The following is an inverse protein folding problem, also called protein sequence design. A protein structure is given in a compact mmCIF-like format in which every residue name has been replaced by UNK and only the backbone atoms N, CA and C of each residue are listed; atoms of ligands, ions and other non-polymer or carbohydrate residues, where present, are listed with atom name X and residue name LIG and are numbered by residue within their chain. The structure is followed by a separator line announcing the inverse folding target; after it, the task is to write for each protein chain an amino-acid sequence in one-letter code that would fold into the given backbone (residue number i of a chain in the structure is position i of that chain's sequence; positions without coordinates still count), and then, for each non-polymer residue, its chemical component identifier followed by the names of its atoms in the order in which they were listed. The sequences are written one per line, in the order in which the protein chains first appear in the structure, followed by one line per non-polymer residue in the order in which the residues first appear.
data_IF_834694192913
#
_entry.id   IF_834694192913
#
_cell.length_a   1.000
_cell.length_b   1.000
_cell.length_c   1.000
_cell.angle_alpha   90.00
_cell.angle_beta   90.00
_cell.angle_gamma   90.00
#
_symmetry.space_group_name_H-M   'P 1'
#
loop_
_entity.id
_entity.type
_entity.pdbx_description
1 polymer ?
#
# COMPACT_ATOMS: atom_id res chain seq x y z
N UNK A 1 4.15 -8.90 -6.48
CA UNK A 1 4.42 -7.82 -5.23
C UNK A 1 3.40 -7.28 -4.59
N UNK A 2 3.57 -6.26 -3.67
CA UNK A 2 2.76 -5.94 -2.99
C UNK A 2 3.47 -4.60 -2.39
N UNK A 3 1.83 -3.71 -2.13
CA UNK A 3 2.12 -2.57 -1.67
C UNK A 3 1.74 -2.43 -0.06
N UNK A 4 2.96 -2.07 1.09
CA UNK A 4 2.71 -2.61 1.83
C UNK A 4 2.51 -0.49 3.26
N UNK A 5 1.46 -0.53 4.08
CA UNK A 5 1.32 0.65 4.41
C UNK A 5 1.79 0.58 5.78
N UNK A 6 2.34 1.14 6.78
CA UNK A 6 3.01 0.66 8.48
C UNK A 6 3.29 2.73 8.77
N UNK A 7 3.22 2.90 9.98
CA UNK A 7 3.49 4.41 10.20
C UNK A 7 3.54 3.69 11.93
N UNK A 8 4.02 5.27 12.25
CA UNK A 8 4.46 4.91 14.13
C UNK A 8 3.11 4.62 14.97
N UNK A 9 2.95 4.15 15.52
CA UNK A 9 2.22 3.88 16.73
C UNK A 9 1.78 4.85 17.08
N UNK A 10 0.74 5.13 17.73
CA UNK A 10 -0.13 6.69 17.73
C UNK A 10 -1.14 6.22 18.86
N UNK A 11 -1.81 7.18 19.61
CA UNK A 11 -2.81 7.10 20.46
C UNK A 11 -3.97 8.03 19.95
N UNK A 12 -4.90 7.55 19.29
CA UNK A 12 -6.05 7.99 19.13
C UNK A 12 -6.71 9.00 19.92
N UNK A 13 -6.56 10.52 20.05
CA UNK A 13 -6.88 11.29 21.22
C UNK A 13 -8.44 11.98 20.95
N UNK A 14 -9.32 11.13 20.32
CA UNK A 14 -10.62 10.97 20.24
C UNK A 14 -11.30 10.19 21.05
N UNK A 15 -10.88 8.76 20.64
CA UNK A 15 -11.33 7.33 21.08
C UNK A 15 -10.35 6.98 22.04
N UNK A 16 -9.66 8.12 22.33
CA UNK A 16 -7.96 6.68 22.94
C UNK A 16 -7.70 5.53 22.71
N UNK A 17 -7.97 5.00 21.44
CA UNK A 17 -7.59 3.61 20.88
C UNK A 17 -6.25 3.88 20.43
N UNK A 18 -5.75 2.46 21.00
CA UNK A 18 -4.22 2.77 20.31
C UNK A 18 -4.39 2.03 18.59
N UNK A 19 -3.49 2.93 18.43
CA UNK A 19 -3.05 2.61 16.37
C UNK A 19 -2.19 1.60 16.49
N UNK A 20 -1.78 1.03 16.00
CA UNK A 20 -0.66 -0.50 16.67
C UNK A 20 0.18 -0.42 14.98
N UNK A 21 0.26 0.91 14.02
CA UNK A 21 1.42 0.80 13.30
C UNK A 21 0.90 0.23 11.93
N UNK A 22 -0.08 -0.44 12.07
CA UNK A 22 -0.11 -1.13 10.61
C UNK A 22 -1.00 -0.86 9.93
N UNK A 23 -0.89 -0.11 8.94
CA UNK A 23 -2.43 0.25 8.06
C UNK A 23 -2.76 -0.62 7.25
N UNK A 24 -2.22 -1.44 6.55
CA UNK A 24 -2.53 -2.30 5.97
C UNK A 24 -1.54 -3.47 4.91
N UNK A 25 -1.65 -4.47 4.13
CA UNK A 25 -0.65 -4.91 2.87
C UNK A 25 -1.61 -5.24 1.85
N UNK A 26 -1.78 -4.72 0.57
CA UNK A 26 -2.14 -4.94 -0.39
C UNK A 26 -1.57 -6.08 -1.45
N UNK A 27 -2.38 -6.91 -2.03
CA UNK A 27 -1.22 -7.50 -3.21
C UNK A 27 -1.34 -6.85 -4.39
N UNK A 28 -0.85 -6.82 -5.34
CA UNK A 28 -0.90 -6.54 -7.02
C UNK A 28 -1.55 -7.92 -7.57
N UNK A 29 -2.42 -8.69 -7.45
CA UNK A 29 -3.32 -9.65 -7.84
C UNK A 29 -4.68 -9.56 -8.62
N UNK A 30 -5.06 -10.71 -9.50
CA UNK A 30 -6.43 -10.27 -9.64
C UNK A 30 -7.35 -11.61 -9.72
N UNK A 31 -8.60 -11.96 -9.76
CA UNK A 31 -8.83 -13.35 -10.21
C UNK A 31 -9.51 -13.48 -11.60
N UNK A 32 -8.75 -14.47 -12.14
CA UNK A 32 -9.31 -14.74 -14.08
C UNK A 32 -9.43 -16.34 -13.66
N UNK A 33 -10.68 -16.09 -14.57
CA UNK A 33 -10.85 -17.74 -14.68
C UNK A 33 -9.65 -18.79 -15.87
N UNK A 34 -9.57 -19.96 -15.08
CA UNK A 34 -8.48 -20.79 -16.04
C UNK A 34 -8.95 -20.99 -17.28
N UNK A 35 -8.00 -20.32 -18.32
CA UNK A 35 -8.66 -20.71 -19.76
C UNK A 35 -8.36 -22.18 -20.43
N UNK A 36 -7.06 -22.96 -19.14
CA UNK A 36 -6.97 -24.38 -20.03
C UNK A 36 -7.75 -25.15 -19.12
N UNK A 37 -8.11 -26.65 -19.10
CA UNK A 37 -8.33 -27.36 -18.12
C UNK A 37 -6.95 -28.14 -17.41
N UNK A 38 -6.85 -28.55 -16.53
CA UNK A 38 -5.82 -29.40 -15.93
C UNK A 38 -6.57 -30.34 -15.32
N UNK A 39 -5.80 -31.37 -15.17
CA UNK A 39 -6.26 -32.53 -14.05
C UNK A 39 -6.47 -32.40 -13.02
N UNK A 40 -6.35 -31.48 -12.03
CA UNK A 40 -7.07 -30.86 -10.92
C UNK A 40 -7.60 -29.27 -11.36
N UNK A 41 -7.99 -28.82 -12.02
CA UNK A 41 -8.47 -27.45 -12.35
C UNK A 41 -9.12 -27.43 -13.66
N UNK A 42 -10.20 -27.85 -13.29
CA UNK A 42 -11.24 -27.58 -14.91
C UNK A 42 -11.52 -26.10 -15.49
N UNK A 43 -11.31 -25.67 -16.64
CA UNK A 43 -11.29 -24.59 -16.81
C UNK A 43 -12.57 -23.67 -16.50
N UNK A 44 -12.72 -22.54 -16.58
CA UNK A 44 -13.15 -21.58 -15.61
C UNK A 44 -12.50 -21.56 -14.43
N UNK A 45 -12.43 -22.37 -13.61
CA UNK A 45 -11.36 -21.49 -11.89
C UNK A 45 -11.01 -21.00 -12.09
N UNK A 46 -11.17 -19.59 -10.85
CA UNK A 46 -10.90 -18.55 -10.67
C UNK A 46 -9.33 -18.81 -10.31
N UNK A 47 -8.59 -18.58 -10.90
CA UNK A 47 -7.12 -18.08 -10.51
C UNK A 47 -6.56 -16.90 -10.23
N UNK A 48 -5.47 -17.04 -9.04
CA UNK A 48 -4.99 -15.95 -8.55
C UNK A 48 -3.77 -15.52 -9.78
N UNK A 49 -3.88 -14.67 -10.50
CA UNK A 49 -2.68 -14.39 -11.38
C UNK A 49 -2.13 -12.76 -10.77
N UNK A 50 -1.20 -12.55 -11.06
CA UNK A 50 -0.19 -11.52 -10.77
C UNK A 50 -0.43 -10.41 -11.72
N UNK A 51 -0.55 -8.96 -11.32
CA UNK A 51 -1.06 -8.23 -11.97
C UNK A 51 0.69 -6.67 -11.89
N UNK A 52 0.77 -6.62 -13.36
CA UNK A 52 1.80 -6.19 -13.40
C UNK A 52 1.96 -4.19 -12.26
N UNK A 53 2.80 -3.92 -11.82
CA UNK A 53 2.95 -2.87 -11.64
C UNK A 53 3.17 -1.61 -12.18
N UNK A 54 2.66 -1.61 -12.96
CA UNK A 54 2.44 0.14 -13.47
C UNK A 54 2.03 1.40 -13.12
N UNK A 55 2.12 2.50 -12.99
CA UNK A 55 1.81 3.72 -12.79
C UNK A 55 0.58 3.77 -12.44
N UNK A 56 -0.22 3.67 -13.04
CA UNK A 56 -1.72 3.36 -13.18
C UNK A 56 -2.18 2.56 -11.80
N UNK A 57 -1.86 1.35 -12.03
CA UNK A 57 -2.60 0.26 -11.19
C UNK A 57 -1.43 0.48 -9.40
N UNK A 58 -0.34 1.24 -9.63
CA UNK A 58 -0.01 1.78 -8.11
C UNK A 58 -0.68 2.71 -8.03
N UNK A 59 -1.02 3.88 -8.50
CA UNK A 59 -1.94 5.00 -7.93
C UNK A 59 -3.43 4.54 -7.68
N UNK A 60 -4.12 3.61 -8.66
CA UNK A 60 -5.30 2.84 -8.13
C UNK A 60 -5.35 1.79 -6.82
N UNK A 61 -4.07 1.65 -6.74
CA UNK A 61 -3.79 1.09 -5.61
C UNK A 61 -3.81 1.89 -4.30
N UNK A 62 -3.06 3.39 -3.96
CA UNK A 62 -3.41 3.74 -3.12
C UNK A 62 -5.06 5.11 -3.15
N UNK A 63 -5.69 5.21 -4.67
CA UNK A 63 -6.89 5.48 -4.59
C UNK A 63 -7.96 4.79 -4.17
N UNK A 64 -7.89 3.12 -4.24
CA UNK A 64 -8.85 2.40 -3.93
C UNK A 64 -8.64 1.54 -2.48
N UNK A 65 -7.46 1.98 -2.05
CA UNK A 65 -6.91 0.48 -1.04
C UNK A 65 -6.31 1.77 0.40
N UNK A 66 -5.49 2.53 0.13
CA UNK A 66 -4.67 3.01 1.13
C UNK A 66 -5.35 4.44 1.67
N UNK A 67 -6.14 5.04 0.46
CA UNK A 67 -6.59 5.96 1.13
C UNK A 67 -7.91 5.98 1.64
N UNK A 68 -8.54 4.97 1.37
CA UNK A 68 -9.63 4.68 2.28
C UNK A 68 -9.15 4.28 3.59
N UNK A 69 -7.98 3.10 3.84
CA UNK A 69 -7.75 2.73 4.90
C UNK A 69 -7.19 3.81 5.71
N UNK A 70 -6.58 4.69 5.10
CA UNK A 70 -6.14 5.70 6.35
C UNK A 70 -7.49 6.54 6.74
N UNK A 71 -8.24 7.08 5.97
CA UNK A 71 -9.93 7.34 6.25
C UNK A 71 -10.57 6.49 7.65
N UNK A 72 -10.49 5.29 7.77
CA UNK A 72 -11.03 4.21 8.41
C UNK A 72 -10.18 3.74 9.84
N UNK A 73 -9.33 3.99 9.75
CA UNK A 73 -8.13 3.53 10.75
C UNK A 73 -6.90 4.72 11.34
N UNK A 74 -7.03 5.46 10.67
CA UNK A 74 -6.03 6.23 10.98
C UNK A 74 -6.06 7.51 12.37
N UNK A 75 -5.52 7.65 13.53
CA UNK A 75 -5.93 8.24 14.63
C UNK A 75 -6.05 9.60 14.50
N UNK A 76 -7.34 10.02 15.24
CA UNK A 76 -7.63 11.11 14.56
C UNK A 76 -6.27 12.73 15.37
N UNK A 77 -5.78 13.08 14.70
CA UNK A 77 -4.56 13.86 14.72
C UNK A 77 -4.52 15.13 14.37
N UNK A 78 -3.72 16.21 14.84
CA UNK A 78 -4.17 17.37 14.46
C UNK A 78 -3.20 17.53 12.83
N UNK A 79 -2.09 16.95 12.67
CA UNK A 79 -1.10 16.94 11.59
C UNK A 79 -1.52 16.24 9.99
N UNK A 80 -1.00 16.31 9.09
CA UNK A 80 -1.02 15.80 8.24
C UNK A 80 -0.79 14.57 7.97
N UNK A 81 -1.36 13.66 6.72
CA UNK A 81 -0.94 12.10 6.90
C UNK A 81 0.14 12.35 5.25
N UNK A 82 1.08 12.33 6.15
CA UNK A 82 2.46 12.19 4.63
C UNK A 82 2.37 10.85 4.66
N UNK A 83 2.48 9.85 3.14
CA UNK A 83 2.91 8.72 2.85
C UNK A 83 3.97 9.14 1.88
N UNK A 84 4.75 8.15 2.91
CA UNK A 84 6.58 8.41 1.96
C UNK A 84 6.50 6.85 0.46
N UNK A 85 6.84 7.18 0.04
CA UNK A 85 7.58 6.11 -1.21
C UNK A 85 8.52 6.29 -1.65
N UNK A 86 9.21 5.54 -2.52
CA UNK A 86 10.81 5.79 -2.89
C UNK A 86 10.68 6.25 -4.26
N UNK A 87 11.50 6.88 -5.44
CA UNK A 87 11.26 7.62 -6.87
C UNK A 87 11.19 6.37 -7.80
N UNK A 88 11.24 5.09 -7.81
CA UNK A 88 10.48 3.97 -8.62
C UNK A 88 9.82 4.89 -9.75
N UNK A 89 10.04 4.93 -11.27
CA UNK A 89 9.22 4.80 -12.27
C UNK A 89 7.76 4.87 -12.35
N UNK A 90 7.12 3.73 -11.90
CA UNK A 90 5.54 3.52 -11.11
C UNK A 90 4.73 4.21 -10.05
N UNK A 91 5.65 4.97 -9.37
CA UNK A 91 5.00 5.21 -8.30
C UNK A 91 4.33 6.60 -8.55
N UNK A 92 3.34 7.02 -7.72
CA UNK A 92 2.46 8.32 -8.39
C UNK A 92 3.19 9.61 -7.60
N UNK A 93 3.38 10.82 -8.29
CA UNK A 93 3.72 11.82 -7.93
C UNK A 93 2.74 12.46 -7.08
N UNK A 94 3.49 13.47 -6.27
CA UNK A 94 3.06 13.95 -5.11
C UNK A 94 1.76 14.84 -5.77
N UNK A 95 1.93 15.30 -7.29
CA UNK A 95 0.94 16.50 -7.93
C UNK A 95 0.31 15.53 -9.12
N UNK A 96 -0.14 14.45 -8.96
CA UNK A 96 -0.72 13.50 -9.48
C UNK A 96 -2.31 14.19 -8.71
N UNK A 97 -3.05 14.27 -10.03
CA UNK A 97 -4.17 14.75 -10.01
C UNK A 97 -5.57 13.91 -9.51
N UNK A 98 -5.18 12.76 -9.66
CA UNK A 98 -6.21 11.96 -9.64
C UNK A 98 -6.18 11.47 -8.17
N UNK A 99 -4.52 11.15 -7.50
CA UNK A 99 -4.57 11.03 -6.59
C UNK A 99 -5.00 12.47 -5.06
N UNK A 100 -4.63 13.42 -5.44
CA UNK A 100 -5.03 14.56 -5.24
C UNK A 100 -6.64 14.58 -4.95
N UNK A 101 -7.41 14.16 -5.58
CA UNK A 101 -8.86 14.62 -6.07
C UNK A 101 -9.42 13.36 -4.80
N UNK A 102 -8.94 12.63 -4.97
CA UNK A 102 -8.94 11.11 -4.27
C UNK A 102 -8.62 11.42 -3.03
N UNK A 103 -7.60 12.31 -2.33
CA UNK A 103 -7.17 12.81 -1.24
C UNK A 103 -8.10 14.14 -0.35
N UNK A 104 -8.70 14.59 -1.10
CA UNK A 104 -9.13 15.73 -0.91
C UNK A 104 -10.58 15.16 -0.33
N UNK A 105 -11.43 14.40 -0.81
CA UNK A 105 -12.55 13.40 -0.71
C UNK A 105 -12.01 12.43 0.63
N UNK A 106 -11.02 12.36 1.00
CA UNK A 106 -10.74 11.41 2.43
C UNK A 106 -11.54 12.09 3.49
N UNK A 107 -11.35 13.52 3.49
CA UNK A 107 -12.08 13.90 4.85
C UNK A 107 -10.79 14.39 5.77
N UNK A 108 -9.24 14.17 5.36
CA UNK A 108 -8.38 14.06 6.13
C UNK A 108 -6.97 14.89 4.98
N UNK A 109 -6.16 15.89 5.67
CA UNK A 109 -4.86 15.62 5.01
C UNK A 109 -4.14 14.83 4.82
N UNK A 110 -4.41 14.43 3.19
CA UNK A 110 -3.23 13.85 2.86
C UNK A 110 -1.93 13.86 1.79
N UNK A 111 -1.19 13.76 1.79
CA UNK A 111 0.26 13.79 0.88
C UNK A 111 0.70 12.93 0.26
N UNK A 112 1.28 12.92 -0.70
CA UNK A 112 2.51 11.76 -1.15
C UNK A 112 3.65 12.45 -0.96
N UNK A 113 4.84 11.97 -0.46
CA UNK A 113 6.14 12.56 -0.55
C UNK A 113 7.67 11.60 -1.06
N UNK A 114 8.26 11.87 -1.75
CA UNK A 114 9.38 10.63 -2.15
C UNK A 114 10.26 11.03 -1.30
N UNK A 115 10.91 10.01 -0.88
CA UNK A 115 12.13 10.06 -0.18
C UNK A 115 13.81 10.65 -1.04
N UNK A 116 14.71 10.30 -0.04
CA UNK A 116 15.63 11.09 -1.20
C UNK A 116 16.08 9.85 -1.68
N UNK A 117 16.83 9.82 -2.87
CA UNK A 117 17.66 8.84 -3.90
C UNK A 117 18.29 7.98 -2.84
N UNK A 118 17.99 6.91 -3.43
CA UNK A 118 19.63 5.67 -3.10
C UNK A 118 19.51 5.93 -1.58
N UNK A 119 18.21 6.34 -1.21
CA UNK A 119 17.87 5.98 0.57
C UNK A 119 17.55 4.97 1.40
N UNK A 120 17.46 3.96 0.90
CA UNK A 120 16.49 2.49 1.40
C UNK A 120 16.74 2.39 3.04
N UNK A 121 17.65 2.97 3.63
CA UNK A 121 17.51 2.98 4.72
C UNK A 121 16.68 4.19 5.65
N UNK A 122 16.35 5.63 5.15
CA UNK A 122 14.79 6.07 5.13
C UNK A 122 13.74 5.31 5.28
N UNK A 123 13.33 4.13 4.50
CA UNK A 123 12.54 3.61 4.26
C UNK A 123 11.96 2.31 5.22
N UNK A 124 11.15 2.62 6.26
CA UNK A 124 10.50 1.79 7.46
C UNK A 124 10.30 0.21 6.58
N UNK A 125 9.72 0.28 5.50
CA UNK A 125 9.64 -0.80 4.60
C UNK A 125 10.34 -2.28 4.50
N UNK A 126 11.76 -1.23 3.92
CA UNK A 126 12.83 -1.58 3.39
C UNK A 126 13.68 -2.01 4.82
N UNK A 127 14.11 -1.61 5.74
CA UNK A 127 14.67 -1.92 6.96
C UNK A 127 13.90 -3.17 7.77
N UNK A 128 12.34 -2.93 7.77
CA UNK A 128 11.74 -3.92 8.97
C UNK A 128 11.00 -5.28 8.08
N UNK A 129 9.94 -4.49 7.28
CA UNK A 129 8.94 -5.41 7.24
C UNK A 129 9.67 -6.23 5.42
N UNK A 130 10.34 -5.96 4.50
CA UNK A 130 11.02 -6.48 3.71
C UNK A 130 11.93 -7.98 3.95
N UNK A 131 12.64 -6.89 5.08
CA UNK A 131 14.26 -7.75 5.93
C UNK A 131 13.24 -8.92 5.99
N UNK A 132 12.32 -8.77 7.05
CA UNK A 132 12.19 -9.84 7.93
C UNK A 132 11.66 -10.84 7.04
N UNK A 133 10.54 -10.45 5.86
CA UNK A 133 9.73 -11.40 4.69
C UNK A 133 10.45 -12.34 4.17
N UNK A 134 11.88 -11.26 3.72
CA UNK A 134 12.79 -12.10 3.17
C UNK A 134 13.68 -13.09 3.62
N UNK A 135 14.13 -13.16 5.40
CA UNK A 135 14.70 -13.70 6.30
C UNK A 135 14.08 -15.03 6.39
N UNK A 136 12.98 -14.85 6.75
CA UNK A 136 12.07 -16.16 6.74
C UNK A 136 12.30 -17.19 5.32
N UNK A 137 11.80 -16.38 4.23
CA UNK A 137 12.06 -17.14 3.02
C UNK A 137 13.23 -17.62 2.67
N UNK A 138 14.54 -17.20 3.00
CA UNK A 138 15.68 -17.91 2.95
C UNK A 138 16.06 -19.30 3.85
N UNK A 139 14.81 -19.28 5.20
CA UNK A 139 14.79 -20.26 6.29
C UNK A 139 13.65 -21.35 5.98
N UNK A 140 12.94 -21.11 4.59
CA UNK A 140 12.19 -22.49 4.71
C UNK A 140 12.54 -23.05 3.18
#
# INVERSE_FOLDING_TARGET
MVLAGVARPRVDTVTQKYFDRKLGVWVFVEKVPAQRPSRRRPAGTLETKEVSVTKATYRDMFISRVVPAIKARWPNASEAVVIQQDNAPAHTKPDDPQFNDAAACCGRHVELRFQPANSPDLNVLDLGLFCAIQARQRNM
#
